data_IF_819934664540
#
_entry.id   IF_819934664540
#
_cell.length_a   1.000
_cell.length_b   1.000
_cell.length_c   1.000
_cell.angle_alpha   90.00
_cell.angle_beta   90.00
_cell.angle_gamma   90.00
#
_symmetry.space_group_name_H-M   'P 1'
#
loop_
_entity.id
_entity.type
_entity.pdbx_description
1 polymer ?
#
# COMPACT_ATOMS: atom_id res chain seq x y z
N UNK A 1 13.52 -8.80 -19.99
CA UNK A 1 12.38 -10.00 -20.50
C UNK A 1 12.57 -9.85 -18.86
N UNK A 2 13.44 -9.85 -18.17
CA UNK A 2 12.75 -10.90 -16.50
C UNK A 2 12.41 -9.40 -16.06
N UNK A 3 13.66 -7.78 -16.51
CA UNK A 3 13.30 -6.21 -15.28
C UNK A 3 11.97 -6.35 -16.00
N UNK A 4 11.51 -6.21 -17.28
CA UNK A 4 10.45 -5.85 -17.59
C UNK A 4 9.12 -6.28 -17.09
N UNK A 5 9.13 -8.05 -16.80
CA UNK A 5 8.04 -8.17 -15.49
C UNK A 5 8.41 -7.49 -14.44
N UNK A 6 9.64 -7.34 -13.57
CA UNK A 6 9.36 -6.77 -12.50
C UNK A 6 8.44 -5.32 -12.88
N UNK A 7 8.95 -4.17 -13.50
CA UNK A 7 8.25 -3.78 -13.90
C UNK A 7 7.15 -3.14 -13.70
N UNK A 8 6.23 -4.69 -13.92
CA UNK A 8 5.00 -4.28 -14.75
C UNK A 8 4.32 -4.78 -13.36
N UNK A 9 5.13 -5.83 -12.17
CA UNK A 9 4.41 -6.19 -10.81
C UNK A 9 4.63 -5.08 -10.17
N UNK A 10 5.57 -4.37 -9.99
CA UNK A 10 6.19 -3.00 -9.14
C UNK A 10 5.06 -2.20 -9.64
N UNK A 11 4.88 -1.87 -10.63
CA UNK A 11 3.85 -0.56 -11.04
C UNK A 11 2.36 -1.05 -10.91
N UNK A 12 1.84 -2.03 -10.71
CA UNK A 12 0.67 -2.44 -9.73
C UNK A 12 0.64 -2.17 -8.77
N UNK A 13 1.71 -1.83 -7.61
CA UNK A 13 2.11 -2.00 -6.35
C UNK A 13 2.01 -0.22 -6.24
N UNK A 14 2.70 0.10 -7.13
CA UNK A 14 2.62 1.63 -7.19
C UNK A 14 0.71 2.30 -7.50
N UNK A 15 0.54 1.59 -7.95
CA UNK A 15 -0.64 2.00 -8.09
C UNK A 15 -1.79 1.72 -7.06
N UNK A 16 -1.12 0.51 -6.72
CA UNK A 16 -2.48 0.08 -5.29
C UNK A 16 -1.44 0.52 -4.42
N UNK A 17 -0.67 1.48 -4.23
CA UNK A 17 -0.49 3.13 -3.12
C UNK A 17 -0.93 4.17 -2.84
N UNK A 18 -1.26 4.25 -4.54
CA UNK A 18 -1.79 5.34 -4.93
C UNK A 18 -3.56 5.71 -4.66
N UNK A 19 -3.93 4.92 -4.73
CA UNK A 19 -4.99 4.48 -4.74
C UNK A 19 -5.76 4.39 -3.14
N UNK A 20 -4.48 3.58 -2.51
CA UNK A 20 -4.48 3.39 -1.04
C UNK A 20 -4.05 4.74 -0.18
N UNK A 21 -3.42 5.60 -0.81
CA UNK A 21 -3.00 6.88 -0.19
C UNK A 21 -4.95 7.87 0.03
N UNK A 22 -5.29 7.85 -1.00
CA UNK A 22 -6.27 8.45 -1.38
C UNK A 22 -7.56 8.05 -0.48
N UNK A 23 -7.64 6.56 0.15
CA UNK A 23 -8.52 5.47 1.07
C UNK A 23 -8.36 6.07 2.14
N UNK A 24 -6.85 5.87 2.26
CA UNK A 24 -6.63 6.00 3.91
C UNK A 24 -6.87 7.86 4.01
N UNK A 25 -6.79 8.57 3.50
CA UNK A 25 -7.14 10.19 3.77
C UNK A 25 -8.37 10.09 3.84
N UNK A 26 -8.91 9.74 3.18
CA UNK A 26 -10.58 9.80 3.24
C UNK A 26 -11.11 9.50 4.55
N UNK A 27 -10.58 7.62 5.14
CA UNK A 27 -10.82 7.55 6.34
C UNK A 27 -10.16 8.48 6.87
N UNK A 28 -9.17 8.98 7.16
CA UNK A 28 -8.53 9.61 7.83
C UNK A 28 -9.34 11.16 8.55
N UNK A 29 -10.11 11.62 7.06
CA UNK A 29 -10.93 12.72 7.10
C UNK A 29 -12.69 12.68 8.03
N UNK A 30 -12.65 11.11 7.83
CA UNK A 30 -14.40 10.51 8.21
C UNK A 30 -14.23 9.95 9.26
N UNK A 31 -13.33 9.73 10.06
CA UNK A 31 -13.72 8.83 10.82
C UNK A 31 -14.38 9.57 12.07
N UNK A 32 -14.48 8.62 12.92
CA UNK A 32 -15.60 9.77 14.08
C UNK A 32 -15.71 8.59 15.22
N UNK A 33 -16.38 9.32 16.37
CA UNK A 33 -16.39 8.59 17.54
C UNK A 33 -14.98 8.24 18.68
N UNK A 34 -15.38 7.61 19.87
CA UNK A 34 -14.96 7.39 20.96
C UNK A 34 -13.60 7.83 21.00
N UNK A 35 -12.74 6.93 19.48
CA UNK A 35 -11.19 6.88 19.59
C UNK A 35 -10.68 7.82 17.97
N UNK A 36 -11.70 9.08 17.68
CA UNK A 36 -11.49 9.62 16.46
C UNK A 36 -9.69 10.09 17.06
N UNK A 37 -9.65 10.76 17.76
CA UNK A 37 -7.84 11.28 17.72
C UNK A 37 -6.84 9.97 17.78
N UNK A 38 -6.79 8.83 17.93
CA UNK A 38 -6.23 7.77 17.91
C UNK A 38 -5.76 7.57 16.77
N UNK A 39 -7.37 7.43 16.14
CA UNK A 39 -7.39 6.72 14.81
C UNK A 39 -7.09 7.69 13.72
N UNK A 40 -7.37 9.29 13.69
CA UNK A 40 -7.28 10.56 13.10
C UNK A 40 -5.98 10.41 12.81
N UNK A 41 -4.83 10.19 13.99
CA UNK A 41 -3.60 10.28 14.01
C UNK A 41 -3.05 9.20 13.05
N UNK A 42 -3.41 7.80 14.11
CA UNK A 42 -3.08 6.43 13.23
C UNK A 42 -2.78 6.90 11.47
N UNK A 43 -3.97 7.04 11.12
CA UNK A 43 -4.43 6.99 9.76
C UNK A 43 -3.96 8.09 8.68
N UNK A 44 -3.79 9.22 9.68
CA UNK A 44 -2.26 10.10 9.23
C UNK A 44 -1.17 9.62 8.95
N UNK A 45 -0.14 9.20 9.87
CA UNK A 45 1.02 8.25 10.14
C UNK A 45 0.70 7.14 8.85
N UNK A 46 -0.37 6.27 8.93
CA UNK A 46 -0.21 5.34 7.69
C UNK A 46 0.15 6.16 5.97
N UNK A 47 -1.22 6.90 6.05
CA UNK A 47 -0.68 7.65 4.49
C UNK A 47 0.66 8.13 4.11
N UNK A 48 1.23 8.43 5.59
CA UNK A 48 2.45 9.41 5.15
C UNK A 48 3.34 8.26 4.29
N UNK A 49 3.58 7.27 5.39
CA UNK A 49 4.19 5.91 5.32
C UNK A 49 3.78 5.28 3.42
N UNK A 50 3.07 4.98 3.18
CA UNK A 50 1.96 4.89 1.77
C UNK A 50 2.79 5.81 1.15
N UNK A 51 2.82 6.53 0.67
CA UNK A 51 3.39 7.93 -0.38
C UNK A 51 4.75 7.75 -0.53
N UNK A 52 5.47 7.77 0.79
CA UNK A 52 6.87 7.47 0.96
C UNK A 52 7.11 6.18 0.61
N UNK A 53 6.27 5.02 0.18
CA UNK A 53 6.88 4.44 -0.16
C UNK A 53 6.77 3.55 -1.91
N UNK A 54 5.43 4.51 -2.35
CA UNK A 54 5.56 4.48 -3.64
C UNK A 54 6.30 5.71 -4.28
N UNK A 55 6.96 6.65 -3.58
CA UNK A 55 7.66 7.25 -4.20
C UNK A 55 8.81 6.48 -4.24
N UNK A 56 9.47 5.83 -3.23
CA UNK A 56 10.70 5.18 -3.33
C UNK A 56 10.75 3.90 -4.44
N UNK A 57 9.49 2.85 -4.61
CA UNK A 57 9.35 2.41 -5.81
C UNK A 57 9.86 2.63 -6.91
N UNK A 58 9.04 4.23 -7.27
CA UNK A 58 8.98 4.61 -8.59
C UNK A 58 10.25 5.25 -8.98
N UNK A 59 11.07 5.65 -7.95
CA UNK A 59 12.45 6.23 -7.92
C UNK A 59 13.71 4.50 -8.45
N UNK A 60 12.77 3.81 -7.74
CA UNK A 60 13.49 2.70 -8.27
C UNK A 60 13.41 2.07 -9.65
N UNK A 61 12.53 2.30 -9.86
CA UNK A 61 11.94 1.52 -11.19
C UNK A 61 13.02 2.57 -12.45
N UNK A 62 12.64 3.63 -12.04
CA UNK A 62 13.95 4.71 -13.06
C UNK A 62 15.69 4.23 -12.30
N UNK A 63 16.06 4.04 -11.53
CA UNK A 63 17.36 3.67 -11.35
C UNK A 63 17.54 2.69 -11.69
N UNK A 64 16.73 1.76 -12.49
CA UNK A 64 16.42 0.56 -12.96
C UNK A 64 16.57 0.37 -14.21
N UNK A 65 16.15 1.54 -14.87
CA UNK A 65 15.57 1.80 -16.35
C UNK A 65 14.37 1.67 -16.77
N UNK A 66 13.63 1.28 -15.48
CA UNK A 66 12.02 0.78 -15.51
C UNK A 66 11.51 2.92 -15.55
N UNK A 67 9.62 2.78 -16.37
CA UNK A 67 9.19 3.60 -16.19
C UNK A 67 8.21 3.14 -15.25
N UNK A 68 7.90 4.08 -14.02
CA UNK A 68 6.71 3.82 -13.08
C UNK A 68 5.57 4.59 -13.69
N UNK A 69 4.66 4.06 -13.41
CA UNK A 69 2.88 5.02 -13.82
C UNK A 69 3.39 5.94 -13.20
N UNK A 70 2.25 7.09 -13.69
CA UNK A 70 2.42 8.22 -12.90
C UNK A 70 1.32 9.25 -12.92
N UNK A 71 0.06 8.88 -13.81
CA UNK A 71 -1.45 9.62 -13.78
C UNK A 71 -2.00 8.29 -13.09
N UNK A 72 -3.37 9.67 -12.90
CA UNK A 72 -4.35 8.56 -12.02
C UNK A 72 -5.29 7.60 -12.86
N UNK A 73 -5.05 8.24 -14.74
CA UNK A 73 -6.04 6.99 -15.10
C UNK A 73 -5.28 5.74 -15.23
N UNK A 74 -4.08 5.77 -14.94
CA UNK A 74 -3.00 4.44 -14.71
C UNK A 74 -3.18 4.06 -13.88
N UNK A 75 -3.13 4.47 -12.77
CA UNK A 75 -3.21 4.11 -11.33
C UNK A 75 -4.60 3.02 -11.42
N UNK A 76 -5.88 3.85 -11.79
CA UNK A 76 -6.90 3.14 -11.51
C UNK A 76 -7.86 2.27 -12.53
N UNK A 77 -6.44 2.05 -13.76
CA UNK A 77 -6.38 0.97 -14.48
C UNK A 77 -6.02 -0.78 -13.88
N UNK A 78 -4.62 -0.51 -12.96
CA UNK A 78 -3.83 -1.01 -12.69
C UNK A 78 -4.24 -1.64 -11.20
N UNK A 79 -4.37 -0.94 -10.39
CA UNK A 79 -5.07 -0.82 -8.87
C UNK A 79 -5.90 -2.55 -8.88
N UNK A 80 -5.47 -2.86 -7.46
CA UNK A 80 -6.35 -4.25 -7.03
C UNK A 80 -7.05 -4.03 -5.71
N UNK A 81 -7.23 -2.37 -5.27
CA UNK A 81 -7.66 -1.89 -4.25
C UNK A 81 -8.97 -1.17 -4.81
N UNK A 82 -9.47 -1.20 -3.34
CA UNK A 82 -11.08 -0.96 -3.89
C UNK A 82 -11.21 0.40 -3.05
N UNK A 83 -11.54 1.62 -3.76
CA UNK A 83 -11.57 2.86 -3.36
C UNK A 83 -13.04 2.82 -1.92
N UNK A 84 -12.74 4.03 -1.12
CA UNK A 84 -13.62 3.57 -0.29
C UNK A 84 -15.03 4.54 -0.88
N UNK A 85 -15.96 3.80 -0.12
CA UNK A 85 -17.57 4.04 -0.36
C UNK A 85 -18.54 5.23 0.16
N UNK A 86 -17.98 5.53 1.19
CA UNK A 86 -18.65 6.66 1.71
C UNK A 86 -20.09 6.02 2.50
N UNK A 87 -19.74 4.72 2.76
CA UNK A 87 -20.84 4.02 3.69
C UNK A 87 -19.94 3.25 5.04
N UNK A 88 -18.96 3.07 4.86
CA UNK A 88 -17.90 2.82 6.31
C UNK A 88 -18.25 3.44 7.33
N UNK A 89 -18.28 2.54 8.59
CA UNK A 89 -18.71 3.07 10.30
C UNK A 89 -16.86 2.84 10.50
N UNK A 90 -16.53 3.29 11.66
CA UNK A 90 -15.05 3.44 11.88
C UNK A 90 -14.59 1.72 11.93
N UNK A 91 -15.30 1.22 12.58
CA UNK A 91 -15.07 -0.18 12.93
C UNK A 91 -14.74 -0.94 11.64
N UNK A 92 -15.72 -0.47 10.33
CA UNK A 92 -14.93 -0.70 8.28
C UNK A 92 -13.85 -0.46 8.10
N UNK A 93 -13.77 0.81 8.39
CA UNK A 93 -12.53 1.84 7.98
C UNK A 93 -11.14 0.66 8.70
N UNK A 94 -11.26 0.82 9.82
CA UNK A 94 -10.11 -0.27 10.17
C UNK A 94 -10.13 -1.27 9.36
N UNK A 95 -11.13 -2.00 9.62
CA UNK A 95 -11.21 -3.40 8.84
C UNK A 95 -10.61 -3.42 7.68
N UNK A 96 -11.22 -2.31 6.34
CA UNK A 96 -10.84 -2.28 5.57
C UNK A 96 -9.58 -2.28 4.88
N UNK A 97 -8.59 -1.46 5.97
CA UNK A 97 -7.17 -1.08 5.71
C UNK A 97 -6.34 -2.38 6.10
N UNK A 98 -7.11 -3.09 7.25
CA UNK A 98 -6.40 -4.49 7.51
C UNK A 98 -6.19 -5.02 6.34
N UNK A 99 -7.48 -5.36 5.73
CA UNK A 99 -7.34 -6.15 4.33
C UNK A 99 -6.67 -5.80 3.02
N UNK A 100 -6.72 -4.23 3.11
CA UNK A 100 -5.99 -3.76 2.01
C UNK A 100 -4.74 -4.17 2.29
N UNK A 101 -3.96 -4.14 3.44
CA UNK A 101 -2.39 -4.22 3.66
C UNK A 101 -2.19 -5.75 3.87
N UNK A 102 -3.23 -6.41 4.09
CA UNK A 102 -2.83 -8.15 3.92
C UNK A 102 -2.77 -8.36 2.30
N UNK A 103 -3.52 -8.10 1.98
CA UNK A 103 -3.61 -8.19 0.26
C UNK A 103 -2.61 -7.78 -0.21
N UNK A 104 -2.09 -6.53 -0.11
CA UNK A 104 -0.60 -5.93 -0.71
C UNK A 104 0.43 -6.84 -0.40
N UNK A 105 0.23 -7.21 1.08
CA UNK A 105 1.36 -8.14 1.43
C UNK A 105 1.75 -9.68 0.77
N UNK A 106 0.32 -9.96 0.46
CA UNK A 106 0.25 -11.29 -0.40
C UNK A 106 0.93 -11.01 -1.77
N UNK A 107 0.51 -10.03 -2.44
CA UNK A 107 1.25 -9.69 -3.61
C UNK A 107 2.67 -9.11 -3.68
N UNK A 108 2.88 -8.76 -2.66
CA UNK A 108 4.64 -8.57 -2.71
C UNK A 108 5.83 -9.57 -2.37
N UNK A 109 4.38 -11.05 -1.48
CA UNK A 109 5.26 -12.14 -1.77
C UNK A 109 5.83 -12.57 -3.17
N UNK A 110 4.52 -12.44 -3.93
CA UNK A 110 4.65 -13.21 -5.02
C UNK A 110 6.08 -11.73 -5.81
N UNK A 111 5.95 -10.72 -6.25
CA UNK A 111 7.12 -9.83 -6.56
C UNK A 111 8.12 -9.91 -6.05
N UNK A 112 8.50 -10.42 -4.33
CA UNK A 112 9.98 -10.29 -3.62
C UNK A 112 10.47 -11.28 -4.61
N UNK A 113 9.67 -12.50 -5.27
CA UNK A 113 10.46 -14.18 -5.55
C UNK A 113 10.65 -13.39 -6.80
N UNK A 114 10.41 -12.84 -7.93
CA UNK A 114 11.17 -12.43 -9.02
C UNK A 114 11.61 -11.71 -8.50
N UNK A 115 11.57 -10.43 -7.93
CA UNK A 115 12.70 -9.91 -7.82
C UNK A 115 14.22 -10.27 -7.08
N UNK A 116 13.94 -11.38 -6.20
CA UNK A 116 15.14 -11.69 -5.65
C UNK A 116 15.99 -12.37 -6.96
N UNK A 117 15.55 -12.96 -7.89
CA UNK A 117 16.24 -13.15 -8.97
C UNK A 117 16.87 -12.18 -9.84
N UNK A 118 16.19 -11.17 -10.12
CA UNK A 118 16.50 -10.06 -11.58
C UNK A 118 17.21 -8.83 -10.87
N UNK A 119 17.00 -8.44 -9.39
CA UNK A 119 17.13 -7.14 -8.93
C UNK A 119 17.08 -7.73 -7.23
N UNK A 120 18.18 -8.09 -6.73
CA UNK A 120 17.97 -8.02 -5.51
C UNK A 120 17.59 -6.89 -4.53
N UNK A 121 18.34 -5.80 -5.07
CA UNK A 121 18.14 -4.74 -4.38
C UNK A 121 16.31 -3.77 -4.00
N UNK A 122 16.23 -4.37 -5.28
CA UNK A 122 14.51 -3.76 -5.12
C UNK A 122 13.65 -5.39 -4.12
N UNK A 123 14.36 -6.38 -4.27
CA UNK A 123 13.76 -7.68 -3.74
C UNK A 123 13.56 -6.81 -2.26
N UNK A 124 14.76 -6.36 -1.71
CA UNK A 124 15.30 -6.00 -0.39
C UNK A 124 14.05 -5.04 0.07
N UNK A 125 14.17 -3.95 -0.59
CA UNK A 125 13.08 -2.84 -0.20
C UNK A 125 12.09 -3.42 0.12
N UNK A 126 11.22 -4.22 -1.19
CA UNK A 126 9.87 -4.71 -1.28
C UNK A 126 9.67 -5.74 0.40
N UNK A 127 11.07 -6.15 0.43
CA UNK A 127 10.77 -7.02 1.96
C UNK A 127 10.75 -6.45 3.32
N UNK A 128 11.48 -5.22 3.27
CA UNK A 128 11.21 -4.03 4.24
C UNK A 128 10.06 -3.36 4.05
N UNK A 129 9.07 -2.94 3.18
CA UNK A 129 7.66 -2.70 2.69
C UNK A 129 6.88 -3.53 3.35
N UNK A 130 7.03 -4.85 3.07
CA UNK A 130 6.33 -5.82 3.55
C UNK A 130 5.77 -6.57 5.17
N UNK A 131 7.21 -6.16 5.30
CA UNK A 131 7.37 -5.83 6.92
C UNK A 131 6.62 -5.24 7.36
N UNK A 132 6.63 -4.13 7.11
CA UNK A 132 5.86 -2.78 7.89
C UNK A 132 3.99 -2.73 7.44
N UNK A 133 4.32 -3.28 6.53
CA UNK A 133 2.28 -3.42 5.82
C UNK A 133 2.14 -4.75 7.12
N UNK A 134 2.94 -5.69 7.11
CA UNK A 134 2.31 -6.82 8.41
C UNK A 134 2.05 -6.31 10.05
N UNK A 135 3.12 -5.64 10.01
CA UNK A 135 3.14 -4.98 11.48
C UNK A 135 2.12 -4.13 11.37
N UNK A 136 1.89 -2.80 11.37
CA UNK A 136 0.30 -2.02 10.71
C UNK A 136 -1.11 -3.30 10.44
N UNK A 137 -0.73 -4.15 9.97
CA UNK A 137 -2.48 -4.78 10.30
C UNK A 137 -2.13 -5.80 11.08
N UNK A 138 -1.15 -5.98 11.75
CA UNK A 138 -1.28 -6.60 13.25
C UNK A 138 -1.86 -5.54 14.45
N UNK A 139 -1.04 -4.78 14.24
CA UNK A 139 -1.43 -3.31 15.40
C UNK A 139 -3.04 -3.26 15.14
N UNK A 140 -3.77 -2.88 14.12
CA UNK A 140 -5.29 -2.47 13.61
C UNK A 140 -5.74 -3.65 13.78
N UNK A 141 -5.73 -5.07 13.62
CA UNK A 141 -6.22 -5.98 14.31
C UNK A 141 -6.49 -6.29 16.16
N UNK A 142 -5.16 -5.90 16.65
CA UNK A 142 -5.37 -5.56 17.87
C UNK A 142 -5.81 -4.78 18.58
N UNK A 143 -6.30 -3.35 17.62
CA UNK A 143 -6.99 -2.32 18.09
C UNK A 143 -8.68 -2.60 18.02
N UNK A 144 -9.09 -3.95 16.75
CA UNK A 144 -10.19 -4.21 16.79
C UNK A 144 -10.02 -5.63 17.84
N UNK A 145 -9.51 -5.48 18.74
CA UNK A 145 -10.15 -6.57 19.45
C UNK A 145 -9.42 -8.51 19.39
N UNK A 146 -9.51 -8.38 17.82
CA UNK A 146 -8.93 -9.57 17.25
C UNK A 146 -7.45 -10.26 17.72
#
# INVERSE_FOLDING_TARGET
MAQKKLGTLVNKEIANFSVLYTKIHNYHWFVNGPHFFELHQKLEELYKEVTSNYDELAERLLAIGEKPVATLKEYMELTTIEEATGNENTEDMVQSVINDFEKLSEEFLEIIEVAEEEDPVTADMLTGMKKSLNKHAWMLRAYLGH
#
